data_IF_978482241727
#
_entry.id   IF_978482241727
#
_cell.length_a   1.000
_cell.length_b   1.000
_cell.length_c   1.000
_cell.angle_alpha   90.00
_cell.angle_beta   90.00
_cell.angle_gamma   90.00
#
_symmetry.space_group_name_H-M   'P 1'
#
loop_
_entity.id
_entity.type
_entity.pdbx_description
1 polymer ?
#
# COMPACT_ATOMS: atom_id res chain seq x y z
N UNK A 1 -34.63 41.31 -39.42
CA UNK A 1 -33.35 42.29 -38.70
C UNK A 1 -33.52 42.30 -37.33
N UNK A 2 -32.48 41.26 -36.53
CA UNK A 2 -31.99 41.50 -34.87
C UNK A 2 -31.14 40.72 -34.75
N UNK A 3 -30.37 40.57 -33.69
CA UNK A 3 -29.07 39.80 -33.77
C UNK A 3 -28.56 39.49 -32.76
N UNK A 4 -28.21 38.49 -32.38
CA UNK A 4 -28.18 37.86 -31.23
C UNK A 4 -26.44 36.91 -31.44
N UNK A 5 -25.47 37.86 -31.33
CA UNK A 5 -23.71 37.28 -30.28
C UNK A 5 -24.90 36.99 -28.96
N UNK A 6 -24.12 35.85 -28.12
CA UNK A 6 -23.04 35.40 -28.12
C UNK A 6 -23.10 34.00 -27.23
N UNK A 7 -22.36 32.82 -27.24
CA UNK A 7 -20.83 32.52 -27.91
C UNK A 7 -20.51 31.19 -27.76
N UNK A 8 -19.31 30.33 -28.52
CA UNK A 8 -19.00 29.29 -28.88
C UNK A 8 -17.72 29.59 -27.44
N UNK A 9 -18.07 28.90 -26.46
CA UNK A 9 -17.34 29.02 -25.52
C UNK A 9 -17.44 26.94 -25.07
N UNK A 10 -16.80 25.88 -25.48
CA UNK A 10 -17.29 24.40 -24.67
C UNK A 10 -16.85 24.90 -23.57
N UNK A 11 -17.58 23.66 -22.32
CA UNK A 11 -17.12 22.63 -21.56
C UNK A 11 -15.90 22.92 -20.52
N UNK A 12 -16.04 23.89 -20.71
CA UNK A 12 -15.14 23.81 -19.04
C UNK A 12 -15.49 23.49 -18.08
N UNK A 13 -16.48 22.78 -17.84
CA UNK A 13 -17.00 22.04 -16.45
C UNK A 13 -15.84 21.73 -15.47
N UNK A 14 -15.25 22.08 -14.74
CA UNK A 14 -13.38 22.44 -14.10
C UNK A 14 -13.89 20.47 -13.61
N UNK A 15 -13.14 20.40 -14.82
CA UNK A 15 -12.53 18.83 -14.76
C UNK A 15 -11.18 19.04 -13.16
N UNK A 16 -11.68 19.01 -12.07
CA UNK A 16 -10.98 18.85 -10.83
C UNK A 16 -11.15 17.00 -11.08
N UNK A 17 -10.55 16.56 -11.79
CA UNK A 17 -9.66 15.53 -11.11
C UNK A 17 -8.75 15.76 -10.04
N UNK A 18 -9.62 15.56 -8.87
CA UNK A 18 -8.38 14.36 -7.88
C UNK A 18 -7.29 13.74 -8.49
N UNK A 19 -6.02 14.47 -9.17
CA UNK A 19 -5.27 13.46 -8.77
C UNK A 19 -5.13 13.31 -7.56
N UNK A 20 -5.98 12.18 -6.88
CA UNK A 20 -5.23 11.34 -5.89
C UNK A 20 -3.73 11.48 -5.99
N UNK A 21 -2.95 11.88 -5.38
CA UNK A 21 -1.39 11.79 -5.00
C UNK A 21 -0.98 11.02 -5.09
N UNK A 22 -0.61 10.18 -5.78
CA UNK A 22 0.24 8.36 -5.43
C UNK A 22 0.70 8.32 -4.21
N UNK A 23 0.13 7.32 -3.04
CA UNK A 23 0.03 7.71 -1.92
C UNK A 23 1.76 6.30 -2.35
N UNK A 24 2.41 6.33 -1.20
CA UNK A 24 3.66 5.35 -1.59
C UNK A 24 4.23 5.35 -0.26
N UNK A 25 5.15 4.44 -0.54
CA UNK A 25 6.46 4.00 1.03
C UNK A 25 7.53 4.78 0.02
N UNK A 26 8.53 4.88 -0.05
CA UNK A 26 9.90 5.56 -0.53
C UNK A 26 10.91 4.24 -0.27
N UNK A 27 11.42 3.64 -1.09
CA UNK A 27 12.16 2.56 -1.20
C UNK A 27 11.68 1.26 -1.11
N UNK A 28 10.28 0.98 -1.67
CA UNK A 28 9.69 0.26 -1.57
C UNK A 28 8.70 -0.07 -3.39
N UNK A 29 9.93 -0.23 -4.42
CA UNK A 29 9.90 -0.29 -5.54
C UNK A 29 8.93 -1.88 -5.83
N UNK A 30 9.01 -2.79 -5.53
CA UNK A 30 8.62 -3.87 -5.42
C UNK A 30 6.50 -4.15 -5.29
N UNK A 31 6.40 -2.97 -4.21
CA UNK A 31 4.70 -2.83 -3.75
C UNK A 31 4.33 -3.85 -3.01
N UNK A 32 4.99 -4.39 -1.83
CA UNK A 32 4.84 -5.25 -0.46
C UNK A 32 4.43 -4.87 0.41
N UNK A 33 4.91 -3.03 0.75
CA UNK A 33 4.63 -2.76 1.48
C UNK A 33 5.86 -2.53 2.48
N UNK A 34 6.89 -2.72 2.48
CA UNK A 34 7.81 -3.25 3.38
C UNK A 34 9.12 -2.48 2.27
N UNK A 35 10.08 -2.34 3.63
CA UNK A 35 11.92 -2.02 2.78
C UNK A 35 12.83 -3.27 3.26
N UNK A 36 13.18 -4.22 2.19
CA UNK A 36 13.58 -5.38 2.66
C UNK A 36 14.90 -5.73 1.23
N UNK A 37 15.39 -6.85 0.90
CA UNK A 37 16.27 -7.06 0.29
C UNK A 37 15.74 -7.45 -1.09
N UNK A 38 14.44 -7.87 -1.45
CA UNK A 38 13.47 -7.89 -1.98
C UNK A 38 13.60 -6.68 -3.22
N UNK A 39 13.53 -5.43 -2.59
CA UNK A 39 13.56 -3.70 -3.22
C UNK A 39 14.70 -3.81 -3.67
N UNK A 40 16.02 -3.81 -3.39
CA UNK A 40 17.41 -3.47 -4.12
C UNK A 40 17.45 -4.81 -5.05
N UNK A 41 16.71 -5.53 -5.47
CA UNK A 41 16.79 -6.89 -6.14
C UNK A 41 16.17 -6.39 -7.28
N UNK A 42 15.03 -5.90 -7.15
CA UNK A 42 14.07 -4.71 -8.10
C UNK A 42 14.56 -3.80 -8.83
N UNK A 43 14.59 -3.06 -8.09
CA UNK A 43 15.18 -2.07 -8.70
C UNK A 43 16.50 -2.22 -9.28
N UNK A 44 17.39 -3.21 -9.13
CA UNK A 44 18.20 -3.39 -10.23
C UNK A 44 18.11 -4.59 -11.17
N UNK A 45 17.25 -5.23 -11.11
CA UNK A 45 16.52 -6.42 -12.28
C UNK A 45 16.30 -5.14 -13.59
N UNK A 46 15.41 -4.35 -12.60
CA UNK A 46 14.68 -3.05 -13.68
C UNK A 46 15.81 -2.55 -14.45
N UNK A 47 17.02 -1.79 -13.72
CA UNK A 47 17.93 -1.51 -14.25
C UNK A 47 18.65 -1.93 -15.23
N UNK A 48 19.19 -3.10 -14.89
CA UNK A 48 20.21 -3.96 -15.59
C UNK A 48 19.90 -5.27 -16.20
N UNK A 49 18.91 -6.01 -15.87
CA UNK A 49 18.33 -7.70 -16.64
C UNK A 49 17.13 -7.20 -17.54
N UNK A 50 16.61 -5.88 -17.59
CA UNK A 50 15.30 -5.46 -18.08
C UNK A 50 14.22 -6.27 -17.79
N UNK A 51 13.86 -6.14 -16.07
CA UNK A 51 12.92 -6.90 -15.69
C UNK A 51 11.95 -5.59 -16.50
N UNK A 52 10.73 -5.92 -15.71
CA UNK A 52 9.05 -4.95 -15.27
C UNK A 52 10.14 -3.58 -15.15
N UNK A 53 8.93 -2.42 -15.49
CA UNK A 53 8.99 -1.10 -15.00
C UNK A 53 8.53 -1.36 -12.95
N UNK A 54 9.12 -0.74 -12.33
CA UNK A 54 7.99 -0.59 -10.74
C UNK A 54 6.64 0.34 -11.18
N UNK A 55 5.56 0.03 -10.34
CA UNK A 55 4.05 0.37 -10.76
C UNK A 55 4.69 1.83 -9.88
N UNK A 56 5.51 1.76 -9.09
CA UNK A 56 5.84 3.33 -8.38
C UNK A 56 7.32 3.93 -9.04
N UNK A 57 7.58 4.83 -9.40
CA UNK A 57 9.31 4.65 -10.10
C UNK A 57 9.75 6.32 -8.88
N UNK A 58 8.95 6.68 -7.76
CA UNK A 58 9.45 7.47 -6.48
C UNK A 58 9.73 6.79 -5.46
N UNK A 59 9.26 5.31 -5.17
CA UNK A 59 9.62 4.32 -4.92
C UNK A 59 10.85 3.16 -4.94
N UNK A 60 11.15 3.75 -6.12
CA UNK A 60 12.35 3.11 -6.82
C UNK A 60 13.79 4.46 -6.50
N UNK A 61 13.20 5.75 -6.45
CA UNK A 61 14.09 6.53 -6.03
C UNK A 61 14.11 6.93 -4.54
N UNK A 62 15.02 5.63 -3.73
CA UNK A 62 15.29 5.76 -2.19
C UNK A 62 15.84 7.10 -2.09
N UNK A 63 16.97 7.41 -2.89
CA UNK A 63 17.42 8.69 -2.04
C UNK A 63 17.04 10.02 -1.98
N UNK A 64 15.69 10.20 -3.33
CA UNK A 64 14.76 10.87 -3.78
C UNK A 64 15.45 12.07 -4.46
N UNK A 65 16.75 11.96 -5.44
CA UNK A 65 17.04 12.55 -6.18
C UNK A 65 16.19 13.29 -7.67
N UNK A 66 15.45 12.41 -8.20
CA UNK A 66 14.65 12.51 -9.24
C UNK A 66 15.24 11.49 -10.39
N UNK A 67 16.20 10.35 -9.84
CA UNK A 67 16.04 9.40 -10.71
C UNK A 67 16.85 8.23 -10.58
N UNK A 68 15.50 7.33 -10.38
CA UNK A 68 16.22 5.77 -10.20
C UNK A 68 17.30 5.65 -10.95
N UNK A 69 18.01 5.12 -10.17
CA UNK A 69 19.91 4.82 -10.59
C UNK A 69 20.22 3.37 -9.75
N UNK A 70 21.96 3.25 -9.64
CA UNK A 70 22.28 2.25 -8.89
C UNK A 70 22.37 2.97 -7.72
N UNK A 71 22.81 4.14 -7.19
CA UNK A 71 22.45 4.57 -5.69
C UNK A 71 21.61 4.14 -5.10
N UNK A 72 20.16 4.06 -5.43
CA UNK A 72 19.44 3.88 -4.80
C UNK A 72 19.41 2.33 -4.15
N UNK A 73 19.53 1.26 -4.91
CA UNK A 73 19.89 -0.34 -4.71
C UNK A 73 21.01 0.03 -3.53
N UNK A 74 22.07 0.81 -3.86
CA UNK A 74 23.12 0.73 -2.68
C UNK A 74 22.58 1.79 -1.68
N UNK A 75 21.76 2.57 -1.60
CA UNK A 75 20.97 3.47 -0.24
C UNK A 75 20.36 2.58 0.90
N UNK A 76 19.61 2.50 -0.33
CA UNK A 76 18.64 0.76 0.82
C UNK A 76 19.56 -0.42 1.38
N UNK A 77 20.76 -0.74 0.62
CA UNK A 77 21.69 -1.42 1.41
C UNK A 77 22.44 -0.61 2.47
N UNK A 78 22.54 0.22 2.48
CA UNK A 78 22.90 1.22 3.42
C UNK A 78 21.93 1.45 4.62
N UNK A 79 20.95 1.62 4.13
CA UNK A 79 19.86 1.80 5.49
C UNK A 79 19.97 0.30 6.00
N UNK A 80 19.83 -0.37 5.41
CA UNK A 80 19.23 -1.95 5.77
C UNK A 80 20.64 -2.41 6.73
N UNK A 81 21.51 -2.43 6.03
CA UNK A 81 22.98 -3.21 7.08
C UNK A 81 23.61 -2.45 7.43
N UNK A 82 23.81 -1.06 6.97
CA UNK A 82 25.01 -0.52 7.49
C UNK A 82 24.83 0.91 8.47
N UNK A 83 23.34 0.99 8.98
CA UNK A 83 23.01 2.09 10.05
C UNK A 83 22.80 3.47 9.07
N UNK A 84 22.65 3.35 8.27
CA UNK A 84 22.60 4.52 6.79
C UNK A 84 21.57 5.64 7.36
N UNK A 85 21.35 6.43 6.51
CA UNK A 85 19.86 7.17 6.53
C UNK A 85 18.89 6.60 6.00
N UNK A 86 17.78 7.15 7.00
CA UNK A 86 16.73 6.36 6.78
C UNK A 86 15.87 6.86 5.32
N UNK A 87 14.82 6.45 4.40
CA UNK A 87 14.47 7.11 3.50
C UNK A 87 13.85 8.38 3.39
N UNK A 88 13.96 9.49 2.82
CA UNK A 88 13.38 10.25 2.75
C UNK A 88 11.67 10.37 2.48
N UNK A 89 10.87 10.91 2.94
CA UNK A 89 9.19 11.11 3.09
C UNK A 89 8.71 10.70 1.52
N UNK A 90 7.49 9.92 1.51
CA UNK A 90 7.34 9.40 2.63
C UNK A 90 7.37 7.75 2.63
N UNK A 91 8.15 7.52 4.38
CA UNK A 91 8.57 6.55 5.30
C UNK A 91 8.50 7.04 6.39
N UNK A 92 8.66 6.16 7.47
CA UNK A 92 7.48 4.05 7.10
C UNK A 92 6.33 4.75 6.67
N UNK A 93 5.31 5.15 7.22
CA UNK A 93 3.88 5.45 6.77
C UNK A 93 3.64 5.84 5.00
N UNK A 94 2.73 5.35 4.36
CA UNK A 94 2.12 6.10 2.96
C UNK A 94 1.71 7.29 3.52
N UNK A 95 2.63 8.05 2.01
CA UNK A 95 2.33 9.48 1.37
C UNK A 95 2.79 9.92 0.29
N UNK A 96 2.01 11.38 0.11
CA UNK A 96 2.70 11.53 -0.87
C UNK A 96 4.31 11.96 -1.54
N UNK A 97 4.29 12.22 -2.50
CA UNK A 97 5.85 12.36 -2.83
C UNK A 97 5.62 13.96 -2.87
N UNK A 98 6.52 14.64 -1.88
CA UNK A 98 7.01 16.24 -1.28
C UNK A 98 7.38 17.56 -2.14
N UNK A 99 8.37 16.28 -3.23
CA UNK A 99 9.18 17.37 -4.35
C UNK A 99 8.95 16.93 -5.75
N UNK A 100 8.15 16.91 -5.88
CA UNK A 100 7.13 16.14 -7.44
C UNK A 100 8.14 16.90 -8.38
N UNK A 101 8.72 15.26 -9.25
CA UNK A 101 9.54 15.87 -10.09
C UNK A 101 8.94 15.25 -11.41
N UNK A 102 9.86 14.27 -12.46
CA UNK A 102 9.10 13.80 -13.66
C UNK A 102 9.10 12.30 -13.18
N UNK A 103 9.32 11.75 -12.38
CA UNK A 103 8.79 10.38 -11.87
C UNK A 103 7.71 10.25 -11.27
N UNK A 104 6.79 9.26 -10.61
CA UNK A 104 5.43 9.22 -10.18
C UNK A 104 5.08 7.77 -10.19
N UNK A 105 3.74 7.57 -9.66
CA UNK A 105 3.25 6.06 -8.87
C UNK A 105 2.16 5.65 -9.57
N UNK A 106 2.07 5.16 -10.78
CA UNK A 106 1.22 4.89 -11.64
C UNK A 106 -0.06 3.24 -11.01
N UNK A 107 1.12 2.65 -10.30
CA UNK A 107 0.52 2.07 -9.58
C UNK A 107 1.16 1.12 -7.95
N UNK A 108 0.64 1.73 -7.03
CA UNK A 108 1.08 0.98 -5.93
C UNK A 108 -0.10 0.88 -4.77
N UNK A 109 -0.24 -0.53 -4.93
CA UNK A 109 -1.20 -0.95 -3.97
C UNK A 109 -1.26 -0.99 -2.67
N UNK A 110 -0.10 -1.07 -2.06
CA UNK A 110 -0.05 -0.83 -0.11
C UNK A 110 -0.64 0.16 0.38
N UNK A 111 -0.69 1.23 -0.47
CA UNK A 111 -1.10 2.62 0.29
C UNK A 111 -1.97 2.72 -0.64
N UNK A 112 -2.89 2.29 -1.46
CA UNK A 112 -4.27 2.35 -2.29
C UNK A 112 -5.40 2.57 -1.08
N UNK A 113 -5.29 3.44 -0.21
CA UNK A 113 -6.50 3.81 0.51
C UNK A 113 -7.57 4.85 0.26
N UNK A 114 -7.73 4.17 -1.47
CA UNK A 114 -9.40 4.81 -1.54
C UNK A 114 -10.53 3.96 -1.25
N UNK A 115 -9.94 2.19 -0.84
CA UNK A 115 -10.68 1.31 -0.03
C UNK A 115 -10.53 2.04 1.17
N UNK A 116 -12.07 2.26 1.93
CA UNK A 116 -11.70 2.25 3.53
C UNK A 116 -11.16 1.35 4.00
N UNK A 117 -10.03 1.70 4.93
CA UNK A 117 -9.62 0.66 5.97
C UNK A 117 -10.12 -0.12 6.57
N UNK A 118 -10.64 -1.09 6.28
CA UNK A 118 -11.42 -2.06 7.41
C UNK A 118 -10.60 -2.98 8.46
N UNK A 119 -11.37 -2.58 9.14
CA UNK A 119 -10.72 -2.34 10.44
C UNK A 119 -10.58 -4.12 10.80
N UNK A 120 -9.83 -5.06 10.80
CA UNK A 120 -10.18 -6.04 10.93
C UNK A 120 -9.79 -6.82 9.66
N UNK A 121 -9.11 -6.09 8.24
CA UNK A 121 -8.52 -6.50 7.18
C UNK A 121 -7.50 -6.35 7.13
N UNK A 122 -6.64 -7.53 7.45
CA UNK A 122 -5.25 -7.72 8.06
C UNK A 122 -4.36 -8.09 6.42
N UNK A 123 -5.08 -8.66 5.46
CA UNK A 123 -4.42 -8.84 4.22
C UNK A 123 -4.57 -7.98 2.89
N UNK A 124 -5.07 -6.64 3.00
CA UNK A 124 -6.24 -5.71 2.10
C UNK A 124 -6.58 -6.12 1.21
N UNK A 125 -7.15 -7.01 1.23
CA UNK A 125 -8.59 -7.33 -0.13
C UNK A 125 -9.64 -6.73 -0.22
N UNK A 126 -9.87 -6.08 0.58
CA UNK A 126 -11.25 -5.34 1.42
C UNK A 126 -12.65 -6.77 1.55
N UNK A 127 -11.94 -7.00 2.42
CA UNK A 127 -12.84 -7.70 2.99
C UNK A 127 -12.40 -8.40 4.57
N UNK A 128 -13.41 -8.90 5.29
CA UNK A 128 -12.74 -9.48 7.07
C UNK A 128 -13.23 -10.62 6.49
N UNK A 129 -12.55 -11.63 7.07
CA UNK A 129 -12.74 -13.06 6.66
C UNK A 129 -11.36 -13.74 7.37
N UNK A 130 -11.35 -15.31 7.01
CA UNK A 130 -10.62 -15.97 8.55
C UNK A 130 -8.94 -16.37 7.94
N UNK A 131 -8.93 -15.63 6.35
CA UNK A 131 -7.38 -15.31 5.87
C UNK A 131 -6.75 -14.06 6.54
N UNK A 132 -7.98 -12.66 7.16
CA UNK A 132 -7.42 -11.86 8.00
C UNK A 132 -6.49 -12.17 9.82
N UNK A 133 -7.12 -13.01 9.88
CA UNK A 133 -6.73 -13.96 11.19
C UNK A 133 -5.82 -15.54 11.24
N UNK A 134 -5.71 -15.74 9.99
CA UNK A 134 -4.21 -16.16 9.64
C UNK A 134 -3.15 -15.40 9.19
N UNK A 135 -3.08 -14.64 8.57
CA UNK A 135 -2.29 -13.68 8.25
C UNK A 135 -1.76 -12.75 9.80
N UNK A 136 -2.57 -12.52 10.77
CA UNK A 136 -2.15 -11.88 12.05
C UNK A 136 -1.59 -13.12 12.47
N UNK A 137 -2.11 -14.15 12.30
CA UNK A 137 -1.56 -15.55 12.86
C UNK A 137 -0.05 -15.91 12.72
N UNK A 138 0.34 -15.80 11.09
CA UNK A 138 1.80 -15.80 10.97
C UNK A 138 2.52 -14.40 11.03
N UNK A 139 2.17 -13.36 10.80
CA UNK A 139 2.83 -12.49 11.23
C UNK A 139 3.18 -12.62 13.05
N UNK A 140 2.78 -12.67 13.33
CA UNK A 140 2.60 -13.50 15.41
C UNK A 140 3.74 -14.29 15.55
N UNK A 141 3.72 -15.52 14.84
CA UNK A 141 4.48 -16.74 15.00
C UNK A 141 5.53 -16.76 13.86
N UNK A 142 5.68 -16.22 13.09
CA UNK A 142 6.62 -16.48 12.02
C UNK A 142 7.19 -14.83 11.88
N UNK A 143 6.96 -13.86 12.01
CA UNK A 143 7.37 -12.91 11.70
C UNK A 143 7.35 -12.07 10.63
N UNK A 144 6.07 -12.80 9.98
CA UNK A 144 5.38 -12.22 8.38
C UNK A 144 5.13 -10.74 8.70
N UNK A 145 5.38 -9.80 7.23
CA UNK A 145 5.34 -8.73 7.32
C UNK A 145 3.92 -8.59 6.99
N UNK A 146 3.18 -7.66 7.34
CA UNK A 146 1.60 -6.95 7.01
C UNK A 146 1.28 -5.92 5.96
N UNK A 147 0.74 -6.11 5.03
CA UNK A 147 0.43 -5.11 3.95
C UNK A 147 -0.37 -3.88 4.74
N UNK A 148 -1.12 -4.55 5.50
CA UNK A 148 -2.15 -3.52 6.07
C UNK A 148 -1.95 -3.44 7.55
N UNK A 149 -0.48 -3.12 8.22
CA UNK A 149 -0.61 -3.21 9.85
C UNK A 149 -1.53 -2.25 10.31
N UNK A 150 -2.09 -1.19 9.54
CA UNK A 150 -2.87 -0.54 10.48
C UNK A 150 -4.73 -0.99 10.74
N UNK A 151 -4.89 -2.16 10.03
CA UNK A 151 -6.16 -2.99 9.94
C UNK A 151 -6.11 -4.24 10.83
N UNK A 152 -5.12 -4.62 10.79
CA UNK A 152 -4.05 -5.79 11.56
C UNK A 152 -4.28 -5.32 13.17
N UNK A 153 -4.10 -3.90 13.43
CA UNK A 153 -4.10 -3.62 14.58
C UNK A 153 -5.63 -3.30 15.27
N UNK A 154 -6.34 -4.22 15.12
CA UNK A 154 -8.02 -4.40 15.00
C UNK A 154 -8.76 -4.23 16.81
N UNK A 155 -7.76 -4.10 17.69
CA UNK A 155 -8.11 -4.02 19.17
C UNK A 155 -7.75 -1.84 19.33
N UNK A 156 -6.73 -1.18 18.25
CA UNK A 156 -6.61 -0.15 18.31
C UNK A 156 -5.73 -0.02 19.49
N UNK A 157 -5.04 -1.13 19.99
CA UNK A 157 -3.92 -0.90 21.19
C UNK A 157 -2.79 -0.57 20.36
N UNK A 158 -2.32 -0.23 19.26
CA UNK A 158 -0.98 -0.25 18.95
C UNK A 158 -0.11 -1.22 18.32
N UNK A 159 -0.65 -2.43 18.73
CA UNK A 159 0.70 -3.57 18.55
C UNK A 159 0.05 -4.67 18.23
N UNK A 160 0.04 -5.14 16.94
CA UNK A 160 -0.52 -5.86 16.08
C UNK A 160 -0.44 -7.45 17.18
N UNK A 161 -1.07 -8.12 17.45
CA UNK A 161 -0.80 -9.72 18.52
C UNK A 161 -2.29 -10.38 18.66
N UNK A 162 -1.88 -11.55 19.10
CA UNK A 162 -3.00 -12.62 19.17
C UNK A 162 -4.48 -11.78 19.58
N UNK A 163 -4.61 -10.98 20.65
CA UNK A 163 -5.77 -9.99 20.76
C UNK A 163 -6.38 -9.63 19.72
N UNK A 164 -5.97 -9.05 18.30
CA UNK A 164 -6.69 -8.19 17.22
C UNK A 164 -6.91 -9.96 16.30
N UNK A 165 -6.25 -11.01 15.92
CA UNK A 165 -6.73 -12.18 15.32
C UNK A 165 -7.96 -12.42 16.12
N UNK A 166 -7.82 -12.89 17.52
CA UNK A 166 -9.56 -12.63 18.66
C UNK A 166 -10.21 -11.83 17.95
N UNK A 167 -10.20 -10.94 18.00
CA UNK A 167 -11.08 -9.71 17.75
C UNK A 167 -11.66 -9.75 16.05
N UNK A 168 -10.85 -10.15 15.33
CA UNK A 168 -11.39 -10.37 13.85
C UNK A 168 -12.11 -11.30 13.89
N UNK A 169 -11.71 -12.78 15.03
CA UNK A 169 -12.49 -13.82 14.80
C UNK A 169 -13.85 -13.68 15.30
N UNK A 170 -13.77 -12.91 16.76
CA UNK A 170 -15.31 -12.66 17.00
C UNK A 170 -16.23 -11.88 16.26
N UNK A 171 -15.75 -10.91 14.76
CA UNK A 171 -16.29 -10.76 14.23
C UNK A 171 -17.10 -11.44 13.10
N UNK A 172 -16.14 -11.99 12.92
CA UNK A 172 -16.46 -13.35 11.85
C UNK A 172 -17.81 -14.34 12.67
N UNK A 173 -17.76 -13.96 13.63
CA UNK A 173 -18.69 -15.42 14.42
C UNK A 173 -20.26 -14.47 14.51
N UNK A 174 -20.06 -13.08 14.62
CA UNK A 174 -21.29 -12.18 14.79
C UNK A 174 -21.66 -12.02 13.22
N UNK A 175 -20.80 -11.91 12.46
CA UNK A 175 -21.49 -11.93 10.69
C UNK A 175 -22.19 -13.23 10.43
N UNK A 176 -23.67 -13.47 11.01
CA UNK A 176 -24.42 -14.16 11.07
C UNK A 176 -24.08 -15.68 9.43
N UNK A 177 -23.98 -16.62 10.49
CA UNK A 177 -23.38 -17.87 9.54
C UNK A 177 -24.58 -17.83 8.89
N UNK A 178 -24.59 -18.12 7.25
CA UNK A 178 -26.09 -18.67 6.52
C UNK A 178 -26.27 -19.86 7.04
N UNK A 179 -27.25 -19.99 7.90
CA UNK A 179 -27.99 -21.43 8.68
C UNK A 179 -26.89 -22.93 7.62
N UNK A 180 -26.18 -23.36 8.60
CA UNK A 180 -26.28 -24.82 8.46
C UNK A 180 -27.27 -25.62 9.02
N UNK A 181 -28.16 -25.72 7.92
CA UNK A 181 -29.35 -26.79 8.74
C UNK A 181 -28.61 -28.11 8.90
N UNK A 182 -28.76 -28.21 10.35
CA UNK A 182 -28.67 -29.43 11.09
C UNK A 182 -29.78 -30.09 11.36
N UNK A 183 -30.65 -30.51 10.62
CA UNK A 183 -31.94 -30.99 10.89
C UNK A 183 -32.02 -32.09 9.33
N UNK A 184 -31.86 -33.26 8.58
CA UNK A 184 -32.81 -34.25 9.59
C UNK A 184 -31.56 -35.27 10.02
N UNK A 185 -32.55 -36.05 11.01
CA UNK A 185 -31.75 -37.18 11.67
C UNK A 185 -32.61 -38.33 11.24
N UNK A 186 -31.79 -39.55 11.09
CA UNK A 186 -32.37 -40.42 10.79
C UNK A 186 -31.83 -41.80 9.79
#
# INVERSE_FOLDING_TARGET
MAVAFVCSLMLWASLGARLEADSFVRGDPNGDGSINMTDVISTLNFLFLGGSTPGCLDAADADNNGVVQLTDGIYTLNFLFSGGAQPPAPWPECGEDQLADELGCAEYSPCAGSQPVILGDANCDGVVDQDDGEIIRDHVTMGLELCCRAAADANEDGIVNVNDAVLILNVLIDAEPTSVDCDLTD
#
